data_IF_674952247508
#
_entry.id   IF_674952247508
#
_cell.length_a   1.000
_cell.length_b   1.000
_cell.length_c   1.000
_cell.angle_alpha   90.00
_cell.angle_beta   90.00
_cell.angle_gamma   90.00
#
_symmetry.space_group_name_H-M   'P 1'
#
loop_
_entity.id
_entity.type
_entity.pdbx_description
1 polymer ?
#
# COMPACT_ATOMS: atom_id res chain seq x y z
N UNK A 1 -25.25 56.12 -19.49
CA UNK A 1 -25.34 56.65 -18.16
C UNK A 1 -26.72 55.75 -17.41
N UNK A 2 -26.72 54.62 -16.28
CA UNK A 2 -26.41 53.46 -16.43
C UNK A 2 -27.39 52.40 -15.73
N UNK A 3 -26.99 51.21 -15.71
CA UNK A 3 -27.69 49.69 -15.52
C UNK A 3 -27.39 50.13 -14.24
N UNK A 4 -28.60 49.82 -13.08
CA UNK A 4 -28.20 49.41 -11.58
C UNK A 4 -28.71 47.94 -11.95
N UNK A 5 -27.44 47.20 -11.84
CA UNK A 5 -26.97 46.65 -10.65
C UNK A 5 -27.92 45.85 -10.14
N UNK A 6 -27.84 44.22 -10.12
CA UNK A 6 -28.50 43.31 -9.73
C UNK A 6 -28.64 43.07 -8.07
N UNK A 7 -29.50 43.57 -7.87
CA UNK A 7 -30.22 43.07 -6.62
C UNK A 7 -29.66 41.55 -6.05
N UNK A 8 -28.47 41.00 -6.36
CA UNK A 8 -28.63 39.71 -5.88
C UNK A 8 -28.73 39.11 -4.06
N UNK A 9 -29.89 38.68 -3.93
CA UNK A 9 -30.34 38.59 -2.40
C UNK A 9 -28.74 37.95 -1.96
N UNK A 10 -29.04 38.43 -0.73
CA UNK A 10 -28.16 37.33 0.50
C UNK A 10 -27.99 35.87 0.18
N UNK A 11 -26.96 35.71 -0.51
CA UNK A 11 -26.25 33.80 -0.27
C UNK A 11 -26.73 33.68 1.31
N UNK A 12 -27.54 33.01 1.53
CA UNK A 12 -28.03 32.06 2.68
C UNK A 12 -26.42 31.24 2.72
N UNK A 13 -26.35 30.50 3.86
CA UNK A 13 -25.46 29.53 4.44
C UNK A 13 -25.47 28.80 3.34
N UNK A 14 -24.47 28.35 2.37
CA UNK A 14 -24.48 26.82 1.89
C UNK A 14 -24.97 25.84 2.47
N UNK A 15 -26.10 25.07 2.43
CA UNK A 15 -26.82 24.04 2.99
C UNK A 15 -25.83 23.15 2.83
N UNK A 16 -25.85 22.24 4.00
CA UNK A 16 -25.09 20.82 4.21
C UNK A 16 -25.59 19.92 3.17
N UNK A 17 -24.46 19.63 1.97
CA UNK A 17 -24.76 18.53 1.10
C UNK A 17 -24.93 17.41 1.86
N UNK A 18 -26.58 16.75 1.36
CA UNK A 18 -27.55 15.70 2.13
C UNK A 18 -26.55 14.82 1.30
N UNK A 19 -25.03 14.20 1.82
CA UNK A 19 -24.50 13.01 1.02
C UNK A 19 -25.18 11.50 2.09
N UNK A 20 -25.40 10.83 0.96
CA UNK A 20 -26.57 9.59 2.04
C UNK A 20 -25.53 8.76 2.86
N UNK A 21 -26.12 9.41 4.64
CA UNK A 21 -25.61 8.13 5.23
C UNK A 21 -26.07 6.85 5.38
N UNK A 22 -25.10 5.97 4.96
CA UNK A 22 -25.49 4.67 5.18
C UNK A 22 -25.08 4.10 6.51
N UNK A 23 -25.85 3.59 7.23
CA UNK A 23 -25.37 3.10 8.96
C UNK A 23 -24.10 3.01 9.33
N UNK A 24 -23.12 3.74 9.89
CA UNK A 24 -21.85 3.66 9.83
C UNK A 24 -21.56 2.60 10.86
N UNK A 25 -22.70 1.44 11.39
CA UNK A 25 -22.41 0.20 11.69
C UNK A 25 -22.09 -0.88 10.92
N UNK A 26 -22.75 -1.06 9.75
CA UNK A 26 -22.64 -1.91 9.07
C UNK A 26 -21.54 -1.95 8.09
N UNK A 27 -20.77 -0.60 8.01
CA UNK A 27 -19.44 -0.04 7.47
C UNK A 27 -18.09 -0.82 8.89
N UNK A 28 -18.42 -0.51 9.88
CA UNK A 28 -17.33 -1.13 11.31
C UNK A 28 -17.48 -2.94 10.93
N UNK A 29 -18.50 -3.10 10.71
CA UNK A 29 -18.32 -4.59 10.89
C UNK A 29 -17.98 -5.34 9.64
N UNK A 30 -18.10 -4.56 8.62
CA UNK A 30 -17.40 -5.03 7.00
C UNK A 30 -15.74 -4.57 7.51
N UNK A 31 -14.94 -3.23 8.13
CA UNK A 31 -13.65 -3.72 8.51
C UNK A 31 -13.22 -4.22 9.50
N UNK A 32 -13.67 -4.95 10.43
CA UNK A 32 -13.28 -5.65 10.91
C UNK A 32 -13.88 -7.14 10.48
N UNK A 33 -14.42 -7.39 9.58
CA UNK A 33 -14.57 -9.01 9.18
C UNK A 33 -13.16 -8.61 7.90
N UNK A 34 -12.40 -7.54 7.48
CA UNK A 34 -11.63 -7.23 6.58
C UNK A 34 -10.19 -8.06 7.48
N UNK A 35 -10.23 -7.23 8.66
CA UNK A 35 -8.80 -7.19 9.67
C UNK A 35 -8.96 -8.15 9.96
N UNK A 36 -10.51 -9.12 10.15
CA UNK A 36 -10.21 -10.90 10.57
C UNK A 36 -9.66 -11.32 9.17
N UNK A 37 -10.08 -11.11 8.56
CA UNK A 37 -9.56 -12.15 6.86
C UNK A 37 -8.26 -11.84 6.67
N UNK A 38 -7.34 -10.63 6.74
CA UNK A 38 -5.97 -10.22 7.18
C UNK A 38 -5.61 -11.27 8.17
N UNK A 39 -5.95 -11.00 9.31
CA UNK A 39 -5.26 -11.76 10.65
C UNK A 39 -5.21 -13.61 10.10
N UNK A 40 -5.98 -13.88 9.40
CA UNK A 40 -6.14 -15.64 8.99
C UNK A 40 -5.22 -15.58 7.59
N UNK A 41 -5.54 -14.75 7.08
CA UNK A 41 -4.34 -14.96 6.17
C UNK A 41 -3.11 -15.16 6.59
N UNK A 42 -2.84 -13.89 7.51
CA UNK A 42 -1.12 -14.30 8.06
C UNK A 42 -0.85 -14.80 9.07
N UNK A 43 -2.15 -15.81 9.74
CA UNK A 43 -1.71 -17.09 10.48
C UNK A 43 -1.70 -18.44 9.83
N UNK A 44 -2.54 -18.72 8.20
CA UNK A 44 -1.84 -19.41 7.19
C UNK A 44 -0.64 -18.99 6.85
N UNK A 45 0.11 -17.84 6.22
CA UNK A 45 1.40 -17.39 6.17
C UNK A 45 2.18 -18.04 7.32
N UNK A 46 2.14 -17.88 8.32
CA UNK A 46 2.83 -18.03 9.72
C UNK A 46 2.98 -19.90 9.94
N UNK A 47 1.40 -20.29 9.32
CA UNK A 47 1.56 -22.28 9.45
C UNK A 47 2.56 -22.80 8.81
N UNK A 48 2.19 -21.59 7.33
CA UNK A 48 3.30 -22.32 6.25
C UNK A 48 4.32 -21.90 6.31
N UNK A 49 4.75 -20.98 7.31
CA UNK A 49 6.66 -21.16 7.58
C UNK A 49 7.19 -21.46 8.20
N UNK A 50 6.22 -21.84 9.83
CA UNK A 50 6.33 -23.38 10.35
C UNK A 50 6.53 -24.50 9.95
N UNK A 51 5.90 -24.74 8.99
CA UNK A 51 5.80 -26.20 8.26
C UNK A 51 7.03 -26.16 7.12
N UNK A 52 7.31 -24.94 6.38
CA UNK A 52 8.57 -24.89 5.72
C UNK A 52 9.85 -24.32 6.00
N UNK A 53 10.26 -24.21 7.35
CA UNK A 53 11.17 -23.37 7.84
C UNK A 53 11.70 -22.53 6.95
N UNK A 54 11.31 -21.60 6.25
CA UNK A 54 11.41 -20.37 5.46
C UNK A 54 12.15 -19.64 6.37
N UNK A 55 13.53 -19.06 5.99
CA UNK A 55 14.36 -18.00 6.53
C UNK A 55 13.40 -16.77 6.30
N UNK A 56 12.36 -16.61 5.71
CA UNK A 56 11.71 -15.67 5.30
C UNK A 56 10.14 -14.74 6.19
N UNK A 57 10.15 -13.63 6.50
CA UNK A 57 9.40 -13.48 7.30
C UNK A 57 8.34 -13.51 6.62
N UNK A 58 7.17 -14.05 7.66
CA UNK A 58 5.73 -14.51 7.67
C UNK A 58 4.72 -13.40 7.15
N UNK A 59 5.31 -12.00 7.03
CA UNK A 59 4.49 -10.76 6.56
C UNK A 59 4.95 -10.84 4.90
N UNK A 60 6.20 -11.19 4.36
CA UNK A 60 6.25 -11.56 2.93
C UNK A 60 5.74 -12.49 2.68
N UNK A 61 5.68 -14.09 3.39
CA UNK A 61 4.49 -14.82 2.51
C UNK A 61 2.91 -14.43 2.47
N UNK A 62 2.98 -13.23 3.68
CA UNK A 62 1.79 -13.21 3.51
C UNK A 62 1.43 -11.91 2.24
N UNK A 63 2.45 -11.29 1.80
CA UNK A 63 1.77 -10.61 0.27
C UNK A 63 1.88 -11.48 -0.48
N UNK A 64 2.76 -12.55 -0.60
CA UNK A 64 2.59 -13.09 -1.61
C UNK A 64 1.14 -14.21 -2.09
N UNK A 65 0.30 -14.49 -0.56
CA UNK A 65 -0.93 -15.18 -0.58
C UNK A 65 -1.72 -13.96 -0.78
N UNK A 66 -1.54 -13.23 -0.21
CA UNK A 66 -2.78 -12.14 -0.60
C UNK A 66 -2.36 -11.56 -2.06
N UNK A 67 -1.24 -11.66 -2.63
CA UNK A 67 -1.13 -11.50 -4.40
C UNK A 67 -2.10 -12.41 -5.09
N UNK A 68 -1.30 -13.69 -4.61
CA UNK A 68 -2.11 -14.70 -5.24
C UNK A 68 -3.83 -15.32 -5.20
N UNK A 69 -3.77 -14.43 -4.13
CA UNK A 69 -5.43 -14.63 -3.70
C UNK A 69 -6.44 -13.09 -4.26
N UNK A 70 -5.66 -12.26 -4.56
CA UNK A 70 -6.02 -11.09 -6.01
C UNK A 70 -6.04 -11.54 -7.18
N UNK A 71 -4.70 -12.36 -7.32
CA UNK A 71 -4.90 -12.60 -9.25
C UNK A 71 -5.56 -13.44 -9.29
N UNK A 72 -6.30 -14.53 -8.90
CA UNK A 72 -7.16 -15.39 -8.71
C UNK A 72 -8.75 -15.31 -8.64
N UNK A 73 -8.96 -13.65 -8.36
CA UNK A 73 -10.15 -12.98 -8.26
C UNK A 73 -10.96 -13.29 -6.91
N UNK A 74 -10.22 -14.00 -5.76
CA UNK A 74 -10.84 -14.81 -4.76
C UNK A 74 -11.04 -13.36 -3.74
N UNK A 75 -9.97 -12.76 -3.73
CA UNK A 75 -10.13 -11.03 -2.89
C UNK A 75 -10.55 -10.09 -4.05
N UNK A 76 -11.47 -9.17 -3.62
CA UNK A 76 -11.61 -7.99 -4.03
C UNK A 76 -10.96 -7.26 -3.75
N UNK A 77 -10.11 -6.23 -4.03
CA UNK A 77 -8.95 -5.22 -4.07
C UNK A 77 -10.15 -3.96 -3.27
N UNK A 78 -11.07 -4.06 -4.09
CA UNK A 78 -11.67 -2.60 -3.24
C UNK A 78 -11.96 -3.06 -1.66
N UNK A 79 -12.55 -4.34 -1.26
CA UNK A 79 -12.63 -4.19 -0.08
C UNK A 79 -11.06 -4.28 0.87
N UNK A 80 -10.33 -4.02 -0.04
CA UNK A 80 -8.81 -4.36 0.94
C UNK A 80 -8.47 -3.42 1.58
N UNK A 81 -8.88 -2.44 0.76
CA UNK A 81 -8.21 -0.67 0.52
C UNK A 81 -8.80 -0.49 1.74
N UNK A 82 -10.18 -0.64 2.07
CA UNK A 82 -10.89 0.08 3.26
C UNK A 82 -10.08 -0.63 4.39
N UNK A 83 -10.21 -1.37 5.23
CA UNK A 83 -9.42 -2.16 6.37
C UNK A 83 -8.77 -1.77 6.32
N UNK A 84 -7.28 -1.51 5.28
CA UNK A 84 -5.97 -0.92 4.73
C UNK A 84 -5.89 0.50 5.28
N UNK A 85 -6.76 1.05 4.91
CA UNK A 85 -6.55 2.98 4.98
C UNK A 85 -7.39 2.98 6.42
N UNK A 86 -7.80 2.11 7.11
CA UNK A 86 -8.10 2.35 8.34
C UNK A 86 -7.08 1.71 9.18
N UNK A 87 -6.36 0.79 9.23
CA UNK A 87 -5.60 0.37 9.72
C UNK A 87 -3.70 1.46 9.92
N UNK A 88 -3.93 2.23 8.42
CA UNK A 88 -2.83 2.78 7.75
C UNK A 88 -3.89 4.47 8.54
N UNK A 89 -4.53 4.54 9.12
CA UNK A 89 -4.90 5.78 9.87
C UNK A 89 -4.03 5.86 11.00
N UNK A 90 -4.52 4.67 11.84
CA UNK A 90 -4.06 4.23 12.95
C UNK A 90 -2.28 3.70 13.26
N UNK A 91 -1.74 4.04 12.25
CA UNK A 91 -0.27 3.88 12.28
C UNK A 91 0.15 4.29 13.39
N UNK A 92 0.29 5.38 13.82
CA UNK A 92 0.66 6.28 15.06
C UNK A 92 0.36 5.37 16.38
N UNK A 93 -0.63 4.78 16.46
CA UNK A 93 -0.92 3.58 17.36
C UNK A 93 -0.27 2.34 17.48
N UNK A 94 0.27 2.01 15.90
CA UNK A 94 1.55 0.82 15.84
C UNK A 94 3.19 1.34 16.26
N UNK A 95 3.12 2.96 16.06
CA UNK A 95 4.11 3.16 16.26
C UNK A 95 4.47 3.73 17.52
N UNK A 96 3.76 3.80 18.37
CA UNK A 96 4.36 4.08 19.90
C UNK A 96 4.54 3.09 20.65
N UNK A 97 3.89 1.91 20.40
CA UNK A 97 4.75 0.13 21.17
C UNK A 97 6.17 0.42 20.68
N UNK A 98 6.17 0.30 19.26
CA UNK A 98 7.37 -0.12 18.76
C UNK A 98 8.66 0.88 19.09
N UNK A 99 8.07 2.38 19.05
CA UNK A 99 8.96 3.08 19.46
C UNK A 99 9.49 2.86 21.25
N UNK A 100 8.65 2.97 22.07
CA UNK A 100 8.61 2.38 23.25
C UNK A 100 9.94 1.20 23.80
N UNK A 101 10.07 0.45 22.57
CA UNK A 101 10.81 -0.76 22.83
C UNK A 101 12.40 -0.45 22.51
N UNK A 102 12.16 0.25 21.54
CA UNK A 102 13.40 1.24 21.27
C UNK A 102 13.89 1.96 22.70
N UNK A 103 13.24 2.42 23.30
CA UNK A 103 13.97 3.44 24.55
C UNK A 103 14.39 3.12 25.68
N UNK A 104 13.78 1.80 25.69
CA UNK A 104 14.44 0.46 26.64
C UNK A 104 15.80 -0.04 26.55
N UNK A 105 16.60 -0.15 25.07
CA UNK A 105 17.65 -0.29 24.80
C UNK A 105 17.96 0.73 24.13
N UNK A 106 18.60 2.48 24.80
CA UNK A 106 19.67 3.24 24.19
C UNK A 106 20.87 2.85 23.98
N UNK A 107 21.45 1.70 24.71
CA UNK A 107 23.16 1.86 24.28
C UNK A 107 23.22 0.88 23.22
N UNK A 108 22.15 0.32 22.33
CA UNK A 108 21.95 -0.65 21.36
C UNK A 108 21.99 0.39 20.21
N UNK A 109 21.47 1.36 20.33
CA UNK A 109 21.22 3.03 19.73
C UNK A 109 22.15 3.63 19.40
N UNK A 110 22.49 3.76 20.51
CA UNK A 110 24.29 4.44 20.54
C UNK A 110 25.38 3.92 19.85
N UNK A 111 25.74 2.58 20.10
CA UNK A 111 26.71 1.89 19.40
C UNK A 111 26.66 1.38 17.79
N UNK A 112 25.17 0.91 17.55
CA UNK A 112 24.51 0.22 16.23
C UNK A 112 23.71 0.84 15.45
N UNK A 113 23.45 2.22 16.31
CA UNK A 113 22.33 3.13 15.28
C UNK A 113 23.22 3.71 14.05
N UNK A 114 24.14 3.88 14.27
CA UNK A 114 25.15 4.36 12.92
C UNK A 114 25.30 3.02 11.61
N UNK A 115 25.51 1.71 12.36
CA UNK A 115 25.59 0.96 11.29
C UNK A 115 24.29 0.66 10.69
N UNK A 116 23.18 0.65 11.78
CA UNK A 116 21.72 0.07 10.80
C UNK A 116 21.20 1.44 10.19
N UNK A 117 21.65 2.82 10.12
CA UNK A 117 21.33 3.69 9.38
C UNK A 117 21.88 3.54 8.17
N UNK A 118 23.23 3.25 7.81
CA UNK A 118 24.02 2.91 7.00
C UNK A 118 23.42 2.01 5.92
N UNK A 119 23.64 0.79 6.87
CA UNK A 119 22.78 -0.38 6.27
C UNK A 119 21.06 0.23 5.66
N UNK A 120 20.09 0.72 5.95
CA UNK A 120 19.04 1.13 5.36
C UNK A 120 19.56 1.98 4.38
N UNK A 121 20.43 2.86 4.18
CA UNK A 121 20.41 3.83 3.17
C UNK A 121 21.12 3.57 2.32
N UNK A 122 22.15 2.32 2.14
CA UNK A 122 22.90 1.61 1.35
C UNK A 122 21.58 0.74 0.73
N UNK A 123 20.97 0.06 1.66
CA UNK A 123 20.68 -1.30 0.92
C UNK A 123 19.04 -0.77 0.36
N UNK A 124 18.66 0.84 0.69
CA UNK A 124 17.68 1.24 -0.12
C UNK A 124 18.23 2.02 -1.24
N UNK A 125 19.68 2.76 -1.47
CA UNK A 125 19.62 2.80 -2.80
C UNK A 125 19.95 1.62 -3.56
N UNK A 126 20.65 0.70 -2.82
CA UNK A 126 21.31 -0.17 -3.85
C UNK A 126 19.95 -1.27 -4.59
N UNK A 127 18.55 -0.88 -3.94
CA UNK A 127 17.36 -1.83 -4.42
C UNK A 127 16.94 -0.91 -5.32
N UNK A 128 16.63 0.72 -4.91
CA UNK A 128 16.23 1.49 -5.90
C UNK A 128 17.14 1.39 -7.10
N UNK A 129 18.47 1.47 -7.31
CA UNK A 129 19.07 1.40 -8.66
C UNK A 129 19.47 0.38 -9.09
N UNK A 130 18.75 -1.16 -8.64
CA UNK A 130 18.69 -2.11 -9.33
C UNK A 130 17.62 -2.53 -9.81
N UNK A 131 16.39 -1.62 -9.33
CA UNK A 131 15.20 -1.49 -9.97
C UNK A 131 15.28 -1.04 -11.07
N UNK A 132 15.55 0.60 -10.66
CA UNK A 132 15.94 1.19 -12.56
C UNK A 132 17.05 0.77 -13.27
N UNK A 133 17.81 0.15 -12.87
CA UNK A 133 18.62 -1.01 -14.19
C UNK A 133 17.90 -1.70 -14.87
N UNK A 134 16.66 -2.71 -14.05
CA UNK A 134 16.05 -3.57 -14.50
C UNK A 134 14.93 -3.21 -15.31
N UNK A 135 14.45 -2.52 -14.64
CA UNK A 135 13.65 -1.18 -16.14
C UNK A 135 14.02 -0.97 -16.75
N UNK A 136 14.69 -0.28 -16.96
CA UNK A 136 15.94 0.02 -18.32
C UNK A 136 16.30 -1.15 -19.18
N UNK A 137 16.62 -2.05 -18.81
CA UNK A 137 17.39 -3.29 -19.63
C UNK A 137 15.80 -3.98 -20.17
N UNK A 138 14.95 -3.97 -19.27
CA UNK A 138 13.67 -4.05 -19.92
C UNK A 138 13.05 -3.56 -20.93
N UNK A 139 12.75 -1.98 -21.06
CA UNK A 139 12.80 -0.92 -22.36
C UNK A 139 13.93 -1.23 -23.10
N UNK A 140 14.83 -0.95 -22.77
CA UNK A 140 16.13 -1.20 -23.92
C UNK A 140 15.57 -2.37 -24.92
N UNK A 141 15.57 -3.86 -24.26
CA UNK A 141 15.14 -5.09 -25.16
C UNK A 141 13.98 -4.86 -25.84
N UNK A 142 12.86 -3.91 -24.82
CA UNK A 142 11.75 -3.95 -26.16
C UNK A 142 11.64 -2.91 -27.13
N UNK A 143 12.78 -1.90 -26.58
CA UNK A 143 12.94 -1.08 -27.83
C UNK A 143 13.66 -1.50 -28.82
N UNK A 144 15.02 -2.89 -28.65
CA UNK A 144 15.59 -3.76 -29.71
C UNK A 144 14.56 -4.61 -30.32
N UNK A 145 13.58 -5.08 -29.88
CA UNK A 145 12.95 -6.35 -29.92
C UNK A 145 11.82 -5.02 -31.19
N UNK A 146 11.24 -4.00 -30.78
CA UNK A 146 10.78 -3.44 -31.24
C UNK A 146 10.72 -2.71 -32.94
N UNK A 147 12.04 -2.56 -32.93
CA UNK A 147 12.86 -2.65 -34.29
C UNK A 147 13.34 -3.57 -35.22
N UNK A 148 12.78 -5.04 -34.53
CA UNK A 148 12.82 -6.42 -35.40
C UNK A 148 11.69 -6.65 -35.42
N UNK A 149 10.17 -5.97 -35.29
CA UNK A 149 9.31 -5.90 -35.39
C UNK A 149 9.01 -5.47 -36.72
N UNK A 150 9.34 -5.48 -37.94
CA UNK A 150 9.47 -5.25 -38.99
C UNK A 150 7.80 -4.98 -39.54
N UNK A 151 7.04 -3.85 -40.63
CA UNK A 151 5.65 -3.66 -40.31
C UNK A 151 5.31 -5.29 -41.29
N UNK A 152 4.67 -6.36 -40.48
CA UNK A 152 3.88 -7.51 -41.10
C UNK A 152 2.43 -6.66 -41.08
N UNK A 153 2.48 -6.32 -42.20
CA UNK A 153 0.53 -6.54 -42.90
C UNK A 153 0.34 -5.24 -43.38
N UNK A 154 0.03 -3.99 -43.70
CA UNK A 154 -0.40 -3.48 -44.11
C UNK A 154 -0.41 -4.23 -45.98
N UNK A 155 -1.39 -5.37 -45.89
CA UNK A 155 -1.73 -5.59 -47.42
C UNK A 155 -3.43 -6.41 -47.27
N UNK A 156 -4.08 -5.25 -47.95
CA UNK A 156 -5.05 -5.41 -48.37
C UNK A 156 -6.65 -5.97 -47.56
#
# INVERSE_FOLDING_TARGET
MPRPSAAKAPNAPDTPSSAPSLPPLRRAGAVLAQVGLLCGLWLVAESLRRQFALPVPAGLIGFLALAAGLFSGLVRGRWLRHGANWLLGEMVLFFIPAMLVVTQYPDLVRHDGWRIALVIGLSTVLVMAATALAVDRVHRLEVWLARRRGPRGSRA
#
